data_IF_960395434922
#
_entry.id   IF_960395434922
#
_cell.length_a   1.000
_cell.length_b   1.000
_cell.length_c   1.000
_cell.angle_alpha   90.00
_cell.angle_beta   90.00
_cell.angle_gamma   90.00
#
_symmetry.space_group_name_H-M   'P 1'
#
loop_
_entity.id
_entity.type
_entity.pdbx_description
1 polymer ?
#
# COMPACT_ATOMS: atom_id res chain seq x y z
N UNK A 1 -12.13 2.75 -31.42
CA UNK A 1 -13.43 2.93 -30.65
C UNK A 1 -12.58 2.93 -29.41
N UNK A 2 -13.22 4.05 -28.18
CA UNK A 2 -13.05 4.01 -26.99
C UNK A 2 -13.05 3.07 -26.23
N UNK A 3 -12.25 2.10 -25.74
CA UNK A 3 -12.72 1.28 -24.85
C UNK A 3 -13.42 1.98 -23.75
N UNK A 4 -14.71 1.13 -23.52
CA UNK A 4 -15.84 1.58 -22.26
C UNK A 4 -14.94 1.31 -21.34
N UNK A 5 -14.35 2.38 -20.46
CA UNK A 5 -13.93 2.80 -19.35
C UNK A 5 -14.93 1.78 -17.84
N UNK A 6 -14.94 0.51 -17.86
CA UNK A 6 -15.89 0.11 -16.83
C UNK A 6 -15.37 1.37 -15.80
N UNK A 7 -16.74 2.20 -15.01
CA UNK A 7 -16.69 2.35 -13.38
C UNK A 7 -15.95 1.68 -12.78
N UNK A 8 -14.67 2.51 -12.29
CA UNK A 8 -13.77 1.57 -11.41
C UNK A 8 -14.14 1.65 -9.77
N UNK A 9 -14.65 0.99 -8.96
CA UNK A 9 -14.81 1.32 -7.73
C UNK A 9 -13.72 1.23 -6.87
N UNK A 10 -13.64 2.83 -6.12
CA UNK A 10 -12.21 2.62 -5.83
C UNK A 10 -12.59 2.55 -4.23
N UNK A 11 -11.97 1.81 -3.46
CA UNK A 11 -11.76 0.95 -2.05
C UNK A 11 -10.95 1.47 -0.87
N UNK A 12 -11.18 2.30 -0.42
CA UNK A 12 -10.01 2.61 0.76
C UNK A 12 -10.72 2.29 2.39
N UNK A 13 -10.11 1.65 2.91
CA UNK A 13 -10.14 1.09 4.49
C UNK A 13 -9.13 1.91 5.52
N UNK A 14 -9.82 2.88 6.34
CA UNK A 14 -9.40 3.92 7.24
C UNK A 14 -9.50 3.07 8.79
N UNK A 15 -8.42 2.97 9.22
CA UNK A 15 -8.29 2.40 10.72
C UNK A 15 -8.74 2.76 11.56
N UNK A 16 -10.01 3.33 12.48
CA UNK A 16 -10.23 3.39 13.37
C UNK A 16 -9.71 3.08 14.89
N UNK A 17 -9.30 3.19 15.82
CA UNK A 17 -9.18 2.50 17.50
C UNK A 17 -10.36 2.87 17.73
N UNK A 18 -10.46 1.56 19.13
CA UNK A 18 -11.92 2.03 19.69
C UNK A 18 -11.44 2.36 20.93
N UNK A 19 -12.32 3.68 21.64
CA UNK A 19 -12.60 4.39 22.81
C UNK A 19 -12.39 3.19 24.59
N UNK A 20 -12.53 1.97 24.17
CA UNK A 20 -12.12 1.35 25.09
C UNK A 20 -11.83 -0.07 24.83
N UNK A 21 -12.09 -1.14 25.59
CA UNK A 21 -12.29 -2.40 24.99
C UNK A 21 -13.18 -3.18 24.66
N UNK A 22 -13.27 -3.82 23.70
CA UNK A 22 -14.54 -4.52 22.87
C UNK A 22 -15.49 -4.81 24.22
N UNK A 23 -16.68 -4.95 23.84
CA UNK A 23 -17.98 -5.09 24.71
C UNK A 23 -17.43 -7.29 24.67
N UNK A 24 -18.17 -7.62 25.52
CA UNK A 24 -17.71 -9.21 25.59
C UNK A 24 -18.73 -9.48 25.04
N UNK A 25 -20.12 -9.18 24.46
CA UNK A 25 -20.79 -10.28 23.31
C UNK A 25 -19.97 -9.57 22.06
N UNK A 26 -18.93 -8.56 21.66
CA UNK A 26 -18.66 -8.53 20.45
C UNK A 26 -17.20 -9.44 20.45
N UNK A 27 -16.84 -9.32 21.69
CA UNK A 27 -15.63 -10.44 21.83
C UNK A 27 -15.67 -11.94 21.56
N UNK A 28 -17.51 -12.31 21.89
CA UNK A 28 -17.92 -13.45 21.25
C UNK A 28 -17.84 -14.07 20.07
N UNK A 29 -18.50 -12.77 19.58
CA UNK A 29 -18.67 -13.00 18.17
C UNK A 29 -17.41 -13.07 17.25
N UNK A 30 -16.17 -11.84 18.18
CA UNK A 30 -15.36 -12.42 16.83
C UNK A 30 -14.76 -13.78 16.13
N UNK A 31 -14.67 -14.50 18.06
CA UNK A 31 -14.54 -15.44 18.18
C UNK A 31 -15.08 -16.69 17.20
N UNK A 32 -16.25 -16.27 17.34
CA UNK A 32 -17.34 -17.36 16.95
C UNK A 32 -17.31 -17.36 15.32
N UNK A 33 -17.14 -15.96 14.78
CA UNK A 33 -16.71 -15.83 13.08
C UNK A 33 -15.82 -16.37 12.55
N UNK A 34 -14.30 -16.03 13.56
CA UNK A 34 -13.28 -16.98 13.35
C UNK A 34 -13.28 -18.68 13.30
N UNK A 35 -14.46 -19.09 14.49
CA UNK A 35 -14.66 -20.71 14.24
C UNK A 35 -15.33 -21.02 12.78
N UNK A 36 -16.55 -20.69 12.41
CA UNK A 36 -17.21 -20.67 11.05
C UNK A 36 -16.49 -20.04 9.59
N UNK A 37 -15.16 -19.16 10.19
CA UNK A 37 -14.50 -19.56 8.96
C UNK A 37 -13.28 -20.64 8.77
N UNK A 38 -13.01 -20.72 9.88
CA UNK A 38 -12.20 -22.06 9.87
C UNK A 38 -12.85 -23.58 9.84
N UNK A 39 -14.13 -23.66 9.72
CA UNK A 39 -14.98 -24.60 9.75
C UNK A 39 -15.47 -25.11 7.94
N UNK A 40 -15.37 -23.49 7.47
CA UNK A 40 -15.72 -23.69 6.36
C UNK A 40 -14.43 -23.56 5.37
N UNK A 41 -13.69 -23.14 5.92
CA UNK A 41 -12.65 -23.87 5.07
C UNK A 41 -12.13 -25.40 4.99
N UNK A 42 -13.01 -25.94 5.88
CA UNK A 42 -12.64 -27.32 5.86
C UNK A 42 -13.36 -27.84 5.10
N UNK A 43 -15.10 -27.44 4.85
CA UNK A 43 -15.92 -28.30 4.09
C UNK A 43 -15.58 -27.46 2.85
N UNK A 44 -14.91 -26.25 2.46
CA UNK A 44 -14.83 -25.91 0.95
C UNK A 44 -13.41 -27.02 0.30
N UNK A 45 -12.48 -27.28 1.54
CA UNK A 45 -11.50 -28.60 0.96
C UNK A 45 -12.05 -29.74 0.80
N UNK A 46 -13.00 -30.30 1.25
CA UNK A 46 -13.51 -31.64 1.36
C UNK A 46 -13.89 -31.18 0.48
N UNK A 47 -14.73 -30.47 -0.13
CA UNK A 47 -15.88 -30.56 -1.25
C UNK A 47 -15.23 -29.78 -2.33
N UNK A 48 -14.25 -29.44 -2.37
CA UNK A 48 -13.13 -29.05 -3.03
C UNK A 48 -13.95 -27.17 -4.01
N UNK A 49 -14.64 -26.55 -3.36
CA UNK A 49 -15.47 -25.20 -3.80
C UNK A 49 -14.21 -24.18 -3.09
N UNK A 50 -14.17 -23.05 -3.90
CA UNK A 50 -14.08 -21.75 -3.41
C UNK A 50 -14.79 -20.88 -3.59
N UNK A 51 -15.50 -20.79 -4.03
CA UNK A 51 -16.71 -19.43 -4.00
C UNK A 51 -17.86 -19.67 -3.02
N UNK A 52 -17.80 -18.43 -2.48
CA UNK A 52 -18.80 -18.25 -1.86
C UNK A 52 -19.94 -18.78 -1.72
N UNK A 53 -20.73 -18.72 -2.89
CA UNK A 53 -22.12 -19.21 -3.23
C UNK A 53 -22.25 -20.84 -3.42
N UNK A 54 -21.03 -21.13 -4.19
CA UNK A 54 -21.16 -22.87 -3.18
C UNK A 54 -20.64 -22.95 -2.05
N UNK A 55 -20.07 -22.83 -1.43
CA UNK A 55 -19.79 -22.67 -0.03
C UNK A 55 -21.12 -22.58 0.77
N UNK A 56 -22.08 -21.43 0.28
CA UNK A 56 -23.49 -21.15 0.90
C UNK A 56 -24.14 -22.78 1.03
N UNK A 57 -23.95 -23.06 -0.57
CA UNK A 57 -25.02 -23.96 -0.85
C UNK A 57 -24.78 -25.46 0.00
N UNK A 58 -23.32 -25.37 0.76
CA UNK A 58 -22.89 -26.96 1.08
C UNK A 58 -22.79 -26.71 2.66
N UNK A 59 -22.64 -25.44 3.20
CA UNK A 59 -22.75 -25.67 4.40
C UNK A 59 -22.52 -24.50 5.42
N UNK A 60 -24.37 -23.69 4.45
CA UNK A 60 -25.14 -22.66 5.48
C UNK A 60 -25.12 -23.38 6.48
N UNK A 61 -26.49 -24.25 5.81
CA UNK A 61 -27.73 -24.95 7.15
C UNK A 61 -27.08 -25.31 8.12
N UNK A 62 -25.90 -26.52 8.20
CA UNK A 62 -25.20 -27.05 9.14
C UNK A 62 -24.88 -25.36 9.82
N UNK A 63 -23.98 -24.56 9.22
CA UNK A 63 -23.37 -23.55 10.33
C UNK A 63 -23.99 -22.96 10.72
N UNK A 64 -25.58 -22.76 10.69
CA UNK A 64 -26.70 -21.82 10.83
C UNK A 64 -26.96 -22.36 12.46
N UNK A 65 -27.10 -23.77 12.11
CA UNK A 65 -27.32 -24.77 13.45
C UNK A 65 -26.82 -25.22 14.11
N UNK A 66 -25.04 -24.77 13.97
CA UNK A 66 -23.61 -24.63 14.66
C UNK A 66 -24.17 -23.23 15.34
N UNK A 67 -24.07 -22.19 15.10
CA UNK A 67 -23.36 -20.80 15.06
C UNK A 67 -25.27 -20.11 15.38
N UNK A 68 -26.30 -20.73 16.15
CA UNK A 68 -27.48 -20.18 16.11
C UNK A 68 -27.36 -18.37 16.74
N UNK A 69 -26.45 -18.13 17.85
CA UNK A 69 -26.74 -16.57 17.85
C UNK A 69 -25.83 -15.76 17.48
N UNK A 70 -24.95 -16.62 15.72
CA UNK A 70 -24.74 -15.06 15.30
C UNK A 70 -25.62 -14.50 13.79
N UNK A 71 -25.12 -13.60 13.47
CA UNK A 71 -26.31 -12.79 13.10
C UNK A 71 -26.11 -13.07 11.42
N UNK A 72 -27.23 -13.68 11.18
CA UNK A 72 -27.35 -14.37 9.49
C UNK A 72 -25.86 -13.99 8.20
N UNK A 73 -26.45 -12.36 8.47
CA UNK A 73 -25.17 -11.92 7.49
C UNK A 73 -23.57 -12.11 8.01
N UNK A 74 -23.73 -12.28 8.98
CA UNK A 74 -21.90 -12.76 9.37
C UNK A 74 -21.70 -13.67 9.17
N UNK A 75 -22.45 -14.73 9.42
CA UNK A 75 -21.80 -16.06 8.78
C UNK A 75 -22.42 -15.69 7.41
N UNK A 76 -22.53 -15.55 6.31
CA UNK A 76 -22.41 -15.54 5.06
C UNK A 76 -21.14 -14.58 4.54
N UNK A 77 -20.68 -13.47 5.67
CA UNK A 77 -19.43 -13.06 5.57
C UNK A 77 -18.38 -14.11 6.18
N UNK A 78 -18.61 -15.08 6.51
CA UNK A 78 -17.37 -15.67 7.34
C UNK A 78 -17.03 -16.73 6.27
N UNK A 79 -18.38 -17.27 5.55
CA UNK A 79 -18.29 -18.00 4.20
C UNK A 79 -17.35 -17.47 2.97
N UNK A 80 -17.66 -16.19 2.75
CA UNK A 80 -17.17 -15.29 1.60
C UNK A 80 -15.28 -15.06 1.90
N UNK A 81 -15.26 -14.73 3.54
CA UNK A 81 -13.76 -15.03 4.10
C UNK A 81 -12.90 -16.33 3.55
N UNK A 82 -13.10 -17.40 3.91
CA UNK A 82 -13.09 -18.61 4.15
C UNK A 82 -12.78 -19.03 1.91
N UNK A 83 -13.80 -18.83 1.37
CA UNK A 83 -13.60 -18.90 -0.04
C UNK A 83 -12.71 -17.90 -0.82
N UNK A 84 -12.66 -16.40 -0.36
CA UNK A 84 -11.12 -16.29 -0.34
C UNK A 84 -9.88 -16.65 0.23
N UNK A 85 -9.32 -16.84 1.27
CA UNK A 85 -8.28 -17.84 1.67
C UNK A 85 -8.02 -19.21 0.69
N UNK A 86 -9.44 -20.00 0.65
CA UNK A 86 -9.67 -21.08 -0.51
C UNK A 86 -8.88 -20.83 -1.84
N UNK A 87 -9.47 -19.68 -2.51
CA UNK A 87 -9.06 -19.55 -3.62
C UNK A 87 -7.51 -18.67 -3.94
N UNK A 88 -7.25 -17.96 -2.46
CA UNK A 88 -5.52 -17.95 -2.78
C UNK A 88 -4.78 -19.22 -2.40
N UNK A 89 -5.31 -20.23 -1.44
CA UNK A 89 -4.37 -21.81 -1.43
C UNK A 89 -4.75 -22.20 -2.54
N UNK A 90 -5.63 -22.59 -3.35
CA UNK A 90 -5.51 -23.32 -4.63
C UNK A 90 -4.58 -22.73 -6.22
N UNK A 91 -4.59 -20.77 -5.39
CA UNK A 91 -3.64 -20.52 -6.75
C UNK A 91 -1.96 -21.16 -6.19
N UNK A 92 -1.27 -20.83 -5.32
CA UNK A 92 -0.07 -21.42 -4.53
C UNK A 92 0.08 -22.53 -4.66
N UNK A 93 -1.01 -23.47 -4.70
CA UNK A 93 -0.82 -25.07 -5.15
C UNK A 93 -0.65 -25.21 -6.18
N UNK A 94 -1.37 -25.10 -7.48
CA UNK A 94 -1.33 -24.44 -8.97
C UNK A 94 -0.23 -24.49 -9.30
N UNK A 95 0.57 -22.83 -8.67
CA UNK A 95 2.36 -22.60 -9.04
C UNK A 95 3.28 -23.83 -8.42
N UNK A 96 2.87 -24.51 -7.46
CA UNK A 96 3.97 -25.87 -7.29
C UNK A 96 4.37 -25.20 -5.59
N UNK A 97 3.95 -24.08 -5.46
CA UNK A 97 4.32 -23.84 -3.82
C UNK A 97 3.83 -24.66 -2.91
N UNK A 98 4.58 -25.36 -2.22
CA UNK A 98 4.06 -26.15 -1.16
C UNK A 98 3.39 -25.35 0.10
N UNK A 99 2.10 -26.09 0.73
CA UNK A 99 1.23 -24.86 1.36
C UNK A 99 0.62 -25.95 2.29
N UNK A 100 0.90 -25.43 3.32
CA UNK A 100 0.19 -26.05 4.62
C UNK A 100 -1.34 -25.63 4.32
N UNK A 101 -2.38 -26.67 4.71
CA UNK A 101 -3.72 -26.48 5.02
C UNK A 101 -3.61 -24.98 5.83
N UNK A 102 -4.68 -23.68 5.06
CA UNK A 102 -4.98 -22.68 5.65
C UNK A 102 -5.78 -22.97 6.61
N UNK A 103 -5.68 -21.80 8.07
CA UNK A 103 -6.50 -21.81 8.85
C UNK A 103 -6.43 -20.19 9.91
N UNK A 104 -7.02 -19.60 10.20
CA UNK A 104 -7.07 -18.24 10.23
C UNK A 104 -7.44 -18.36 12.00
N UNK A 105 -5.50 -17.70 12.39
CA UNK A 105 -5.09 -18.11 14.04
C UNK A 105 -5.74 -16.36 14.71
N UNK A 106 -6.01 -15.08 13.61
CA UNK A 106 -5.94 -14.30 14.35
C UNK A 106 -7.67 -13.88 13.90
N UNK A 107 -7.76 -13.20 15.60
CA UNK A 107 -9.68 -12.98 15.44
C UNK A 107 -9.99 -11.71 14.79
N UNK A 108 -11.16 -12.05 14.20
CA UNK A 108 -11.31 -10.53 12.81
C UNK A 108 -12.62 -10.91 13.17
N UNK A 109 -13.54 -10.29 12.67
CA UNK A 109 -14.83 -10.57 11.59
C UNK A 109 -14.73 -9.45 10.50
N UNK A 110 -15.65 -9.49 9.64
CA UNK A 110 -15.75 -9.05 8.59
C UNK A 110 -17.80 -8.75 8.80
N UNK A 111 -18.09 -7.41 8.50
CA UNK A 111 -19.47 -7.58 8.38
C UNK A 111 -19.65 -7.03 6.64
N UNK A 112 -20.33 -7.38 6.02
CA UNK A 112 -20.83 -6.13 4.62
C UNK A 112 -21.07 -4.67 4.93
N UNK A 113 -21.49 -4.09 4.06
CA UNK A 113 -22.24 -2.79 4.53
C UNK A 113 -23.76 -2.26 4.89
N UNK A 114 -23.96 -3.60 4.79
CA UNK A 114 -25.51 -3.90 5.45
C UNK A 114 -25.82 -4.38 6.57
N UNK A 115 -24.94 -5.09 7.03
CA UNK A 115 -25.10 -5.80 8.62
C UNK A 115 -24.34 -4.86 9.74
N UNK A 116 -24.20 -3.75 9.21
CA UNK A 116 -24.01 -2.29 10.28
C UNK A 116 -24.50 -1.20 10.44
N UNK A 117 -24.37 -0.14 11.08
CA UNK A 117 -24.98 0.99 10.71
C UNK A 117 -23.86 2.17 11.48
N UNK A 118 -23.00 2.75 11.08
CA UNK A 118 -22.30 4.30 11.20
C UNK A 118 -22.91 5.20 11.23
N UNK A 119 -22.84 6.08 12.71
CA UNK A 119 -23.36 7.09 12.74
C UNK A 119 -21.75 8.42 12.22
N UNK A 120 -21.76 8.94 11.57
CA UNK A 120 -20.96 9.83 10.65
C UNK A 120 -20.45 10.63 12.18
N UNK A 121 -21.53 11.14 12.13
CA UNK A 121 -21.16 12.62 13.49
C UNK A 121 -20.62 12.13 14.95
N UNK A 122 -21.33 10.95 15.64
CA UNK A 122 -20.97 10.41 16.73
C UNK A 122 -19.45 9.30 16.53
N UNK A 123 -19.00 8.98 15.37
CA UNK A 123 -18.68 8.14 15.13
C UNK A 123 -19.05 6.50 15.71
N UNK A 124 -19.86 5.99 16.17
CA UNK A 124 -20.60 5.22 16.64
C UNK A 124 -21.47 4.24 15.71
N UNK A 125 -21.02 3.16 16.03
CA UNK A 125 -21.15 1.82 15.32
C UNK A 125 -22.01 0.79 15.78
N UNK A 126 -23.41 0.67 15.40
CA UNK A 126 -24.11 -0.06 15.46
C UNK A 126 -23.86 -1.58 14.62
N UNK A 127 -23.80 -2.39 15.61
CA UNK A 127 -23.63 -3.71 14.60
C UNK A 127 -24.25 -4.75 15.74
N UNK A 128 -25.27 -5.21 14.95
CA UNK A 128 -25.69 -6.69 15.42
C UNK A 128 -24.97 -8.28 15.42
N UNK A 129 -25.47 -8.00 16.69
CA UNK A 129 -24.87 -9.61 17.41
C UNK A 129 -25.63 -10.54 16.69
N UNK A 130 -26.94 -10.78 17.53
CA UNK A 130 -27.97 -11.77 16.45
C UNK A 130 -29.08 -10.93 16.43
N UNK A 131 -30.33 -11.55 16.02
CA UNK A 131 -31.54 -10.89 16.26
C UNK A 131 -32.19 -10.36 17.10
N UNK A 132 -32.54 -8.70 17.04
CA UNK A 132 -33.25 -8.07 18.23
C UNK A 132 -31.88 -8.04 19.28
N UNK A 133 -30.47 -8.07 19.16
CA UNK A 133 -29.56 -7.89 19.79
C UNK A 133 -28.29 -6.67 19.37
N UNK A 134 -28.31 -5.87 19.48
CA UNK A 134 -26.69 -5.19 19.04
C UNK A 134 -25.83 -4.43 20.08
N UNK A 135 -24.64 -4.18 19.65
CA UNK A 135 -23.85 -3.70 20.28
C UNK A 135 -22.99 -2.16 20.10
N UNK A 136 -22.69 -1.49 20.79
CA UNK A 136 -22.32 -0.21 19.73
C UNK A 136 -20.63 0.13 20.21
N UNK A 137 -20.43 0.58 19.19
CA UNK A 137 -18.47 0.51 19.08
C UNK A 137 -18.17 1.86 19.07
N UNK A 138 -17.64 2.35 19.45
CA UNK A 138 -17.27 3.84 19.93
C UNK A 138 -15.87 4.03 19.68
N UNK A 139 -15.75 5.00 18.18
CA UNK A 139 -14.51 4.89 17.39
C UNK A 139 -13.89 6.17 17.86
N UNK A 140 -12.61 6.38 17.96
CA UNK A 140 -11.78 7.05 18.34
C UNK A 140 -11.38 8.30 17.01
N UNK A 141 -12.22 9.51 17.13
CA UNK A 141 -12.18 9.97 15.69
C UNK A 141 -10.92 11.15 15.59
N UNK A 142 -9.74 11.01 14.98
CA UNK A 142 -9.29 12.51 14.79
C UNK A 142 -9.37 13.23 13.58
N UNK A 143 -9.08 14.17 13.25
CA UNK A 143 -8.75 15.10 12.22
C UNK A 143 -8.53 14.46 11.29
N UNK A 144 -7.70 13.41 10.88
CA UNK A 144 -7.40 13.00 9.71
C UNK A 144 -9.02 12.01 9.49
N UNK A 145 -9.58 11.10 9.86
CA UNK A 145 -10.55 10.34 9.98
C UNK A 145 -12.00 11.06 9.46
N UNK A 146 -11.93 12.40 10.02
CA UNK A 146 -12.98 13.61 9.95
C UNK A 146 -13.22 13.77 7.88
N UNK A 147 -11.96 13.70 7.80
CA UNK A 147 -12.01 13.91 5.84
C UNK A 147 -12.38 12.34 5.07
N UNK A 148 -13.00 11.52 6.08
CA UNK A 148 -13.92 10.56 5.54
C UNK A 148 -15.35 10.35 5.77
N UNK A 149 -15.44 10.60 6.96
CA UNK A 149 -16.47 10.63 8.00
C UNK A 149 -17.43 11.98 7.63
N UNK A 150 -16.91 12.50 6.96
CA UNK A 150 -17.70 14.63 6.51
C UNK A 150 -17.90 14.51 5.08
N UNK A 151 -17.22 13.61 4.33
CA UNK A 151 -17.45 13.73 3.23
C UNK A 151 -18.70 12.68 2.60
N UNK A 152 -19.56 13.13 2.30
CA UNK A 152 -20.96 12.21 1.91
C UNK A 152 -20.75 11.84 0.55
N UNK A 153 -19.69 12.16 -0.55
CA UNK A 153 -19.28 11.32 -0.93
C UNK A 153 -19.15 10.42 -1.50
N UNK A 154 -18.59 9.61 -0.35
CA UNK A 154 -17.83 8.59 -0.21
C UNK A 154 -19.02 7.41 0.46
N UNK A 155 -19.32 6.23 -0.19
CA UNK A 155 -20.01 5.35 0.47
C UNK A 155 -19.73 4.25 0.89
N UNK A 156 -20.06 3.72 2.17
CA UNK A 156 -19.58 2.83 3.22
C UNK A 156 -19.81 1.75 2.93
N UNK A 157 -18.54 0.66 2.68
CA UNK A 157 -18.02 -0.74 2.67
C UNK A 157 -18.34 -1.51 3.55
N UNK A 158 -17.75 -2.09 3.89
CA UNK A 158 -17.55 -4.11 4.26
C UNK A 158 -16.87 -3.23 5.72
N UNK A 159 -17.21 -3.14 6.65
CA UNK A 159 -16.56 -3.49 8.36
C UNK A 159 -15.66 -4.66 8.69
N UNK A 160 -14.66 -4.32 9.13
CA UNK A 160 -13.86 -5.31 9.82
C UNK A 160 -13.55 -5.00 11.09
N UNK A 161 -13.85 -5.52 11.97
CA UNK A 161 -13.66 -5.49 13.74
C UNK A 161 -12.26 -6.69 14.25
N UNK A 162 -11.49 -6.08 14.53
CA UNK A 162 -9.96 -6.71 15.40
C UNK A 162 -10.55 -6.61 16.90
N UNK A 163 -9.89 -6.91 17.62
CA UNK A 163 -9.85 -7.26 19.37
C UNK A 163 -9.85 -5.34 19.68
N UNK A 164 -8.80 -5.03 19.21
CA UNK A 164 -8.58 -3.01 19.79
C UNK A 164 -8.52 -2.01 18.84
N UNK A 165 -9.09 -2.56 17.75
CA UNK A 165 -9.83 -1.58 16.43
C UNK A 165 -10.60 -1.65 15.32
N UNK A 166 -11.07 -1.00 14.80
CA UNK A 166 -11.76 -1.48 13.68
C UNK A 166 -11.47 -1.01 12.40
N UNK A 167 -11.82 -1.73 10.73
CA UNK A 167 -11.74 -1.16 9.77
C UNK A 167 -12.46 -0.80 9.00
N UNK A 168 -12.88 0.64 8.91
CA UNK A 168 -14.33 0.91 7.65
C UNK A 168 -13.69 0.92 6.57
N UNK A 169 -14.44 0.44 5.61
CA UNK A 169 -14.07 0.38 4.07
C UNK A 169 -14.84 1.95 3.76
N UNK A 170 -14.28 2.60 3.15
CA UNK A 170 -15.20 3.66 2.08
C UNK A 170 -14.71 3.47 0.83
N UNK A 171 -15.49 3.74 -0.13
CA UNK A 171 -15.78 3.52 -1.66
C UNK A 171 -16.34 4.75 -2.26
N UNK A 172 -15.81 5.21 -3.80
CA UNK A 172 -16.15 6.35 -4.82
C UNK A 172 -15.83 5.86 -6.43
N UNK A 173 -16.25 6.01 -6.61
CA UNK A 173 -16.38 6.02 -8.35
C UNK A 173 -14.94 6.27 -8.40
N UNK A 174 -14.13 5.64 -9.74
CA UNK A 174 -13.20 6.77 -9.85
C UNK A 174 -12.84 8.03 -10.58
N UNK A 175 -12.29 9.07 -9.72
CA UNK A 175 -12.70 10.09 -10.83
C UNK A 175 -12.05 9.92 -11.89
N UNK A 176 -12.56 10.53 -13.00
CA UNK A 176 -11.74 11.03 -14.61
C UNK A 176 -10.47 11.58 -14.48
N UNK A 177 -9.48 10.97 -14.77
CA UNK A 177 -8.15 11.83 -15.03
C UNK A 177 -8.15 13.33 -15.66
N UNK A 178 -8.08 14.21 -15.17
CA UNK A 178 -7.94 15.50 -16.16
C UNK A 178 -7.01 15.54 -16.91
N UNK A 179 -7.30 16.31 -17.54
CA UNK A 179 -5.87 16.60 -19.04
C UNK A 179 -4.97 17.80 -18.37
N UNK A 180 -3.42 17.10 -18.18
CA UNK A 180 -2.69 17.56 -17.96
C UNK A 180 -2.49 18.84 -18.43
N UNK A 181 -1.80 19.91 -17.47
CA UNK A 181 -0.70 21.04 -18.00
C UNK A 181 0.18 20.80 -17.98
N UNK A 182 0.71 20.48 -17.39
CA UNK A 182 2.35 19.89 -17.09
C UNK A 182 2.40 18.30 -17.22
N UNK A 183 3.67 18.14 -16.98
CA UNK A 183 4.61 16.82 -16.77
C UNK A 183 5.45 16.92 -16.08
N UNK A 184 5.45 15.67 -14.63
CA UNK A 184 6.77 15.47 -13.96
C UNK A 184 7.13 13.88 -14.28
N UNK A 185 8.45 13.81 -14.98
CA UNK A 185 8.97 12.05 -15.06
C UNK A 185 9.98 12.12 -13.93
N UNK A 186 9.69 10.75 -13.10
CA UNK A 186 10.45 10.50 -12.10
C UNK A 186 11.21 9.05 -12.19
N UNK A 187 12.63 8.96 -12.38
CA UNK A 187 13.39 8.19 -11.80
C UNK A 187 13.51 7.78 -10.72
N UNK A 188 13.77 6.28 -10.24
CA UNK A 188 13.51 5.90 -8.72
C UNK A 188 15.00 5.19 -8.53
N UNK A 189 15.35 6.20 -7.73
CA UNK A 189 16.96 5.76 -6.70
C UNK A 189 16.82 5.60 -5.29
N UNK A 190 17.66 4.66 -4.99
CA UNK A 190 17.36 4.24 -3.32
C UNK A 190 17.35 4.88 -2.35
N UNK A 191 18.01 6.49 -2.43
CA UNK A 191 17.63 7.90 -1.99
C UNK A 191 16.62 9.36 -2.16
N UNK A 192 16.12 8.98 -3.33
CA UNK A 192 15.42 9.47 -4.29
C UNK A 192 15.21 9.71 -5.22
N UNK A 193 14.16 10.61 -5.34
CA UNK A 193 13.39 10.97 -6.94
C UNK A 193 14.14 12.06 -7.35
N UNK A 194 14.59 11.28 -8.59
CA UNK A 194 15.31 12.35 -9.62
C UNK A 194 14.27 12.74 -10.74
N UNK A 195 13.94 13.70 -11.55
CA UNK A 195 13.26 14.06 -12.43
C UNK A 195 13.36 15.20 -13.19
N UNK A 196 12.54 15.19 -14.25
CA UNK A 196 12.00 16.51 -15.05
C UNK A 196 10.87 16.87 -14.86
N UNK A 197 10.23 17.91 -14.34
CA UNK A 197 9.20 18.70 -14.53
C UNK A 197 9.11 19.02 -15.71
N UNK A 198 8.32 19.30 -16.63
CA UNK A 198 7.72 20.06 -17.95
C UNK A 198 6.44 20.81 -17.93
N UNK A 199 6.81 22.12 -17.97
CA UNK A 199 5.68 23.28 -18.13
C UNK A 199 5.56 23.87 -19.40
N UNK A 200 4.81 23.94 -20.37
CA UNK A 200 4.64 24.42 -21.35
C UNK A 200 6.13 24.07 -22.11
N UNK A 201 6.42 24.62 -23.12
CA UNK A 201 8.44 24.55 -23.43
C UNK A 201 9.22 24.11 -22.39
N UNK A 202 9.13 24.33 -21.00
CA UNK A 202 10.47 24.59 -20.20
C UNK A 202 10.50 23.36 -19.35
N UNK A 203 11.09 22.85 -19.90
CA UNK A 203 11.64 21.64 -18.80
C UNK A 203 12.72 21.66 -17.49
N UNK A 204 12.45 21.28 -16.27
CA UNK A 204 13.68 21.85 -14.93
C UNK A 204 13.96 20.24 -14.37
N UNK A 205 14.92 20.37 -13.33
CA UNK A 205 15.32 18.97 -12.82
C UNK A 205 14.72 19.23 -12.03
N UNK A 206 14.19 18.00 -11.28
CA UNK A 206 12.77 17.68 -9.74
C UNK A 206 13.96 16.94 -9.23
N UNK A 207 13.83 16.92 -7.92
CA UNK A 207 14.49 16.21 -7.06
C UNK A 207 13.84 16.09 -5.97
N UNK A 208 13.57 14.81 -5.22
CA UNK A 208 12.50 14.33 -3.83
C UNK A 208 13.83 13.35 -3.11
N UNK A 209 14.41 13.98 -2.07
CA UNK A 209 14.91 13.37 -1.50
C UNK A 209 14.77 12.22 0.00
N UNK A 210 14.97 11.47 0.08
CA UNK A 210 14.75 10.60 1.40
C UNK A 210 15.56 9.94 1.57
N UNK A 211 16.90 10.39 2.47
CA UNK A 211 17.85 9.44 2.71
C UNK A 211 17.64 8.25 4.12
N UNK A 212 16.73 8.88 4.74
CA UNK A 212 16.27 8.46 5.85
C UNK A 212 16.15 6.53 5.76
N UNK A 213 15.29 6.72 4.57
CA UNK A 213 15.06 4.89 4.87
C UNK A 213 15.61 4.42 4.59
N UNK A 214 16.94 4.25 3.51
CA UNK A 214 18.02 3.79 3.74
C UNK A 214 19.00 3.38 5.24
N UNK A 215 18.62 4.30 5.69
CA UNK A 215 19.58 4.37 7.33
C UNK A 215 18.51 3.77 8.17
N UNK A 216 17.44 4.09 8.17
CA UNK A 216 16.51 2.70 8.59
C UNK A 216 16.64 1.19 8.44
N UNK A 217 16.73 1.22 6.83
CA UNK A 217 17.09 -0.35 6.94
C UNK A 217 18.61 -0.95 7.41
N UNK A 218 18.96 -0.65 6.99
CA UNK A 218 20.57 -0.60 7.46
C UNK A 218 20.61 -0.68 9.02
N UNK A 219 20.16 -0.02 9.75
CA UNK A 219 19.55 -0.22 11.11
C UNK A 219 19.32 -1.04 11.64
N UNK A 220 17.68 -1.29 11.21
CA UNK A 220 17.11 -2.37 11.40
C UNK A 220 18.13 -4.02 10.91
N UNK A 221 18.61 -4.04 9.75
CA UNK A 221 19.40 -5.09 9.28
C UNK A 221 20.49 -5.46 10.37
N UNK A 222 20.84 -4.53 10.92
CA UNK A 222 22.30 -4.57 11.95
C UNK A 222 21.67 -5.26 13.29
N UNK A 223 20.36 -5.05 13.75
CA UNK A 223 19.87 -5.46 14.68
C UNK A 223 19.02 -6.79 14.27
N UNK A 224 18.43 -7.20 13.12
CA UNK A 224 18.50 -8.43 13.40
C UNK A 224 19.36 -9.23 12.91
N UNK A 225 20.62 -8.95 12.73
CA UNK A 225 22.22 -9.91 12.49
C UNK A 225 22.45 -10.03 13.97
N UNK A 226 22.00 -9.16 15.01
CA UNK A 226 22.57 -9.42 16.49
C UNK A 226 21.23 -10.15 17.22
N UNK A 227 20.03 -10.15 16.57
CA UNK A 227 18.95 -11.06 17.23
C UNK A 227 19.13 -12.43 16.77
N UNK A 228 19.46 -12.43 15.69
CA UNK A 228 19.79 -14.13 14.93
C UNK A 228 20.91 -14.41 15.69
N UNK A 229 22.10 -13.95 15.97
CA UNK A 229 22.94 -14.69 16.94
C UNK A 229 22.29 -15.37 18.20
N UNK A 230 21.36 -14.62 18.81
CA UNK A 230 21.04 -15.32 20.33
C UNK A 230 19.83 -15.83 19.97
N UNK A 231 19.03 -15.92 18.60
CA UNK A 231 18.06 -16.78 18.42
C UNK A 231 18.80 -18.59 18.45
N UNK A 232 19.87 -18.58 18.05
CA UNK A 232 20.85 -20.11 18.07
C UNK A 232 20.61 -20.39 19.20
N UNK A 233 20.03 -19.82 20.31
CA UNK A 233 20.45 -20.49 21.89
C UNK A 233 19.00 -20.08 22.54
N UNK A 234 18.00 -19.05 21.50
CA UNK A 234 16.58 -19.07 22.94
C UNK A 234 15.67 -18.99 21.46
N UNK A 235 15.05 -20.31 21.21
CA UNK A 235 13.89 -20.02 19.98
C UNK A 235 12.99 -18.69 20.29
N UNK A 236 12.52 -18.40 21.74
CA UNK A 236 11.81 -17.49 22.13
C UNK A 236 11.78 -16.19 21.27
N UNK A 237 13.53 -16.05 21.22
CA UNK A 237 14.21 -14.77 20.37
C UNK A 237 13.27 -14.74 18.95
N UNK A 238 13.21 -15.58 18.28
CA UNK A 238 12.87 -15.80 16.97
C UNK A 238 11.62 -15.22 16.48
N UNK A 239 10.18 -15.87 17.74
CA UNK A 239 9.05 -15.94 17.18
C UNK A 239 9.05 -14.10 17.85
N UNK A 240 9.50 -13.91 19.19
CA UNK A 240 8.50 -12.26 19.05
C UNK A 240 9.17 -11.11 19.14
N UNK A 241 10.58 -11.25 19.42
CA UNK A 241 12.13 -10.00 19.51
C UNK A 241 12.32 -10.05 17.58
N UNK A 242 12.12 -10.99 16.47
CA UNK A 242 12.56 -10.86 15.30
C UNK A 242 11.43 -10.22 14.84
N UNK A 243 10.45 -10.60 15.32
CA UNK A 243 9.09 -10.21 14.70
C UNK A 243 8.61 -8.85 15.11
N UNK A 244 8.73 -8.54 15.99
CA UNK A 244 8.59 -7.23 16.61
C UNK A 244 9.58 -6.17 16.10
N UNK A 245 10.71 -6.36 15.83
CA UNK A 245 11.39 -5.56 14.88
C UNK A 245 11.28 -5.80 13.69
N UNK A 246 11.01 -6.45 12.75
CA UNK A 246 10.33 -6.59 10.96
C UNK A 246 9.35 -5.88 11.43
N UNK A 247 8.06 -5.47 12.14
CA UNK A 247 7.00 -5.15 12.15
C UNK A 247 7.25 -3.50 12.41
N UNK A 248 8.58 -3.44 13.36
CA UNK A 248 8.67 -1.57 13.50
C UNK A 248 9.28 -1.17 11.82
N UNK A 249 10.33 -1.97 11.61
CA UNK A 249 11.09 -1.45 10.17
C UNK A 249 9.90 -1.36 9.75
N UNK A 250 9.38 -2.28 9.28
CA UNK A 250 8.14 -2.44 7.98
C UNK A 250 7.03 -0.85 8.37
N UNK A 251 6.99 -0.72 9.29
CA UNK A 251 5.93 0.49 9.78
C UNK A 251 6.77 1.82 9.62
N UNK A 252 7.84 2.22 10.17
CA UNK A 252 8.84 3.10 9.75
C UNK A 252 9.03 3.28 8.49
N UNK A 253 9.27 2.50 7.51
CA UNK A 253 9.27 2.60 6.08
C UNK A 253 7.67 3.19 5.54
N UNK A 254 6.81 2.71 5.75
CA UNK A 254 5.57 2.63 5.19
C UNK A 254 5.08 4.34 5.29
N UNK A 255 5.61 4.93 6.38
CA UNK A 255 4.95 5.92 6.79
C UNK A 255 5.92 7.02 6.11
N UNK A 256 7.14 6.73 5.83
CA UNK A 256 8.26 7.66 5.22
C UNK A 256 7.67 7.51 3.39
N UNK A 257 7.77 6.22 2.73
CA UNK A 257 6.78 6.20 1.49
C UNK A 257 5.63 6.68 1.24
N UNK A 258 4.29 7.03 2.50
CA UNK A 258 3.84 7.57 2.43
C UNK A 258 3.48 9.17 2.48
N UNK A 259 4.40 9.86 3.25
CA UNK A 259 5.36 10.78 3.10
C UNK A 259 5.92 11.48 2.06
N UNK A 260 6.61 10.85 1.49
CA UNK A 260 7.13 11.06 -0.13
C UNK A 260 6.37 10.53 -1.29
N UNK A 261 5.04 9.70 -1.02
CA UNK A 261 4.17 10.00 -1.96
C UNK A 261 3.46 11.48 -1.82
N UNK A 262 3.08 11.58 -0.69
CA UNK A 262 2.20 12.63 -0.40
C UNK A 262 2.73 13.79 -0.60
N UNK A 263 4.08 14.33 -1.03
CA UNK A 263 4.79 15.30 -1.05
C UNK A 263 4.75 15.51 -3.45
N UNK A 264 4.56 14.10 -3.18
CA UNK A 264 5.00 14.16 -5.13
C UNK A 264 3.75 14.03 -5.67
N UNK A 265 2.61 13.81 -4.98
CA UNK A 265 1.15 14.19 -5.55
C UNK A 265 0.47 15.86 -5.12
N UNK A 266 1.07 15.82 -4.17
CA UNK A 266 0.88 17.88 -3.74
C UNK A 266 1.32 18.52 -5.03
N UNK A 267 2.54 18.13 -4.96
CA UNK A 267 3.48 19.00 -6.05
C UNK A 267 3.01 18.75 -8.20
N UNK A 268 2.49 17.78 -8.01
CA UNK A 268 1.42 17.29 -9.08
C UNK A 268 -0.03 18.06 -8.92
N UNK A 269 -0.64 17.70 -8.15
CA UNK A 269 -2.26 18.38 -8.10
C UNK A 269 -2.10 20.05 -8.22
N UNK A 270 -1.31 21.24 -7.65
CA UNK A 270 -0.90 21.99 -7.14
C UNK A 270 -0.40 22.58 -8.84
N UNK A 271 0.15 21.64 -9.84
CA UNK A 271 0.87 22.12 -11.29
C UNK A 271 -0.39 21.41 -11.96
N UNK A 272 -1.68 20.86 -11.91
CA UNK A 272 -2.26 19.59 -12.57
C UNK A 272 -1.18 19.20 -13.64
N UNK A 273 -0.33 17.97 -13.36
CA UNK A 273 0.35 17.37 -13.67
C UNK A 273 0.18 16.22 -13.71
N UNK A 274 0.66 15.56 -15.15
CA UNK A 274 0.66 14.07 -15.19
C UNK A 274 2.00 13.54 -14.47
N UNK A 275 1.88 11.83 -14.04
CA UNK A 275 2.90 11.45 -13.15
C UNK A 275 3.69 10.57 -14.04
N UNK A 276 5.02 10.32 -14.49
CA UNK A 276 5.72 9.99 -15.49
C UNK A 276 6.62 8.80 -14.88
N UNK A 277 5.89 7.50 -14.60
CA UNK A 277 7.06 6.42 -13.65
C UNK A 277 7.46 5.36 -14.52
N UNK A 278 8.65 4.83 -14.08
CA UNK A 278 9.12 3.34 -14.50
C UNK A 278 8.22 2.41 -14.61
N UNK A 279 8.16 1.47 -15.45
CA UNK A 279 7.34 0.43 -15.33
C UNK A 279 8.09 -0.69 -14.60
N UNK A 280 8.23 -1.19 -13.73
CA UNK A 280 9.12 -1.89 -12.57
C UNK A 280 8.69 -3.81 -12.48
N UNK A 281 7.92 -3.72 -13.87
CA UNK A 281 7.14 -5.11 -14.27
C UNK A 281 8.76 -5.90 -14.49
N UNK A 282 8.67 -7.38 -14.11
CA UNK A 282 10.13 -8.32 -14.83
C UNK A 282 11.61 -8.15 -14.16
N UNK A 283 11.68 -6.85 -13.57
CA UNK A 283 13.01 -6.40 -13.38
C UNK A 283 13.36 -7.25 -12.30
N UNK A 284 14.66 -8.21 -12.75
CA UNK A 284 15.13 -9.19 -11.55
C UNK A 284 16.69 -8.67 -11.91
N UNK A 285 17.35 -8.46 -10.47
CA UNK A 285 18.57 -8.82 -10.45
C UNK A 285 19.35 -9.02 -10.62
N UNK A 286 20.20 -9.57 -11.81
CA UNK A 286 20.95 -10.76 -12.06
C UNK A 286 22.64 -10.52 -11.49
N UNK A 287 22.90 -9.75 -9.67
CA UNK A 287 24.03 -9.59 -9.60
C UNK A 287 24.58 -10.11 -8.39
N UNK A 288 25.90 -9.65 -7.75
CA UNK A 288 26.28 -10.50 -6.35
C UNK A 288 25.10 -10.14 -5.54
N UNK A 289 25.51 -11.40 -4.27
CA UNK A 289 24.24 -11.74 -3.21
C UNK A 289 23.77 -10.12 -2.34
N UNK A 290 25.04 -9.48 -2.27
CA UNK A 290 24.67 -8.49 -1.20
C UNK A 290 24.28 -6.99 -2.30
N UNK A 291 24.15 -6.87 -3.53
CA UNK A 291 23.71 -5.92 -4.61
C UNK A 291 22.62 -6.42 -4.33
N UNK A 292 22.04 -7.46 -4.73
CA UNK A 292 20.59 -8.21 -5.10
C UNK A 292 20.02 -8.15 -3.92
N UNK A 293 20.27 -8.16 -2.63
CA UNK A 293 20.02 -7.89 -1.32
C UNK A 293 19.57 -6.55 -0.79
N UNK A 294 20.79 -5.17 -1.21
CA UNK A 294 20.31 -3.85 -1.61
C UNK A 294 19.23 -3.61 -2.03
N UNK A 295 19.58 -4.21 -3.35
CA UNK A 295 17.94 -4.32 -4.22
C UNK A 295 16.41 -4.53 -3.90
N UNK A 296 16.81 -5.88 -3.29
CA UNK A 296 15.34 -6.67 -3.09
C UNK A 296 15.00 -5.56 -1.74
N UNK A 297 15.54 -5.08 -0.75
CA UNK A 297 14.57 -4.45 -0.07
C UNK A 297 14.34 -3.02 -0.10
N UNK A 298 14.97 -2.12 -1.03
CA UNK A 298 14.34 -0.90 -2.00
C UNK A 298 13.20 -1.17 -1.90
N UNK A 299 11.92 -0.26 -1.69
CA UNK A 299 10.95 -0.88 -1.59
C UNK A 299 10.03 -0.13 -3.08
N UNK A 300 10.50 0.10 -4.00
CA UNK A 300 10.34 0.65 -5.41
C UNK A 300 9.22 0.57 -5.62
N UNK A 301 9.11 -0.59 -6.02
CA UNK A 301 7.45 -1.10 -6.45
C UNK A 301 6.17 -0.65 -5.81
N UNK A 302 6.56 -0.66 -3.88
CA UNK A 302 6.06 0.01 -3.16
C UNK A 302 5.46 1.38 -3.12
N UNK A 303 6.44 1.74 -3.63
CA UNK A 303 6.36 3.73 -3.49
C UNK A 303 5.42 3.91 -4.44
N UNK A 304 5.95 3.61 -5.94
CA UNK A 304 4.96 3.39 -7.34
C UNK A 304 4.05 3.03 -6.79
N UNK A 305 3.25 1.71 -6.25
CA UNK A 305 1.78 1.44 -6.20
C UNK A 305 0.91 2.39 -5.14
N UNK A 306 2.05 2.81 -3.80
CA UNK A 306 1.25 4.06 -3.54
C UNK A 306 1.30 5.17 -3.52
N UNK A 307 2.12 5.86 -4.97
CA UNK A 307 1.44 6.81 -6.03
C UNK A 307 0.24 6.95 -6.40
N UNK A 308 0.51 5.70 -7.38
CA UNK A 308 -0.80 5.00 -8.36
C UNK A 308 -2.23 5.01 -7.40
N UNK A 309 -1.85 4.51 -6.34
CA UNK A 309 -3.32 4.85 -5.53
C UNK A 309 -3.73 5.86 -5.19
N UNK A 310 -3.37 6.46 -4.51
CA UNK A 310 -3.20 7.88 -4.32
C UNK A 310 -3.82 8.70 -5.08
N UNK A 311 -3.08 8.53 -6.51
CA UNK A 311 -2.94 9.18 -7.60
C UNK A 311 -4.77 9.20 -8.24
N UNK A 312 -4.93 8.01 -8.40
CA UNK A 312 -6.51 7.22 -8.67
C UNK A 312 -7.64 7.94 -8.23
N UNK A 313 -6.90 7.99 -6.71
CA UNK A 313 -8.29 8.53 -5.85
C UNK A 313 -8.31 9.97 -6.05
N UNK A 314 -7.54 10.96 -6.35
CA UNK A 314 -7.02 12.16 -6.83
C UNK A 314 -7.87 12.46 -8.33
N UNK A 315 -7.82 11.63 -8.93
CA UNK A 315 -7.83 12.01 -10.41
C UNK A 315 -6.50 12.59 -11.26
N UNK A 316 -5.50 12.02 -10.79
CA UNK A 316 -4.48 12.60 -10.86
C UNK A 316 -4.17 11.95 -12.17
N UNK A 317 -3.52 11.65 -13.50
CA UNK A 317 -2.99 10.99 -14.37
C UNK A 317 -1.69 9.99 -13.78
N UNK A 318 -1.26 9.22 -14.17
CA UNK A 318 0.01 8.28 -13.99
C UNK A 318 0.10 7.49 -15.26
N UNK A 319 1.18 7.32 -15.63
CA UNK A 319 1.76 6.61 -16.87
C UNK A 319 2.99 6.11 -16.58
N UNK A 320 3.02 4.59 -16.07
CA UNK A 320 3.92 3.76 -17.03
C UNK A 320 4.86 3.83 -17.93
N UNK A 321 6.28 3.67 -17.95
CA UNK A 321 6.82 3.42 -19.04
C UNK A 321 7.83 2.72 -19.12
N UNK A 322 8.23 2.07 -20.33
CA UNK A 322 9.49 0.93 -20.06
C UNK A 322 10.69 1.36 -19.42
N UNK A 323 11.37 1.07 -18.51
CA UNK A 323 13.01 2.25 -18.41
C UNK A 323 14.24 1.31 -19.14
N UNK A 324 13.74 0.51 -19.94
CA UNK A 324 14.39 -0.28 -20.53
C UNK A 324 15.54 0.87 -21.47
N UNK A 325 17.05 0.96 -21.23
CA UNK A 325 18.20 1.91 -21.81
C UNK A 325 17.83 3.41 -21.37
N UNK A 326 16.70 3.66 -20.47
CA UNK A 326 16.67 5.21 -19.96
C UNK A 326 18.09 6.24 -19.29
N UNK A 327 18.52 5.23 -18.94
CA UNK A 327 20.01 6.01 -18.51
C UNK A 327 21.10 5.58 -19.29
N UNK A 328 21.08 5.15 -20.53
CA UNK A 328 21.94 4.85 -21.53
C UNK A 328 21.91 5.38 -22.87
N UNK A 329 20.76 6.08 -22.78
CA UNK A 329 20.50 6.80 -24.49
C UNK A 329 20.22 8.44 -24.35
N UNK A 330 21.18 8.74 -25.06
CA UNK A 330 21.31 10.09 -25.29
C UNK A 330 20.03 10.58 -26.01
N UNK A 331 19.12 12.19 -25.22
CA UNK A 331 17.96 12.49 -25.18
C UNK A 331 18.27 13.31 -26.45
N UNK A 332 19.25 13.61 -26.95
CA UNK A 332 19.70 14.50 -28.26
C UNK A 332 20.15 14.09 -29.52
N UNK A 333 20.81 12.97 -29.57
CA UNK A 333 21.05 12.31 -30.65
C UNK A 333 20.16 10.27 -30.73
N UNK A 334 19.36 10.02 -29.65
CA UNK A 334 19.42 8.50 -29.57
C UNK A 334 20.21 7.36 -29.38
N UNK A 335 21.60 7.84 -29.20
CA UNK A 335 23.03 6.69 -29.58
C UNK A 335 22.94 6.27 -27.83
N UNK A 336 23.10 5.06 -27.64
CA UNK A 336 23.07 4.63 -26.73
C UNK A 336 24.71 3.99 -25.92
N UNK A 337 24.98 4.46 -25.25
CA UNK A 337 26.14 4.54 -24.42
C UNK A 337 26.03 3.08 -23.87
N UNK A 338 27.10 1.99 -23.99
CA UNK A 338 26.90 0.97 -23.25
C UNK A 338 28.28 0.70 -22.09
N UNK A 339 29.17 1.90 -22.12
CA UNK A 339 29.92 2.24 -20.61
C UNK A 339 29.22 2.80 -19.91
N UNK A 340 29.32 2.28 -18.30
CA UNK A 340 28.77 3.34 -17.39
C UNK A 340 29.89 3.49 -16.84
N UNK A 341 29.53 5.07 -16.86
CA UNK A 341 30.53 6.10 -16.17
C UNK A 341 29.86 6.90 -15.11
N UNK A 342 29.77 6.04 -13.94
CA UNK A 342 29.17 6.44 -12.75
C UNK A 342 28.49 7.38 -12.47
N UNK A 343 27.93 8.20 -11.94
CA UNK A 343 26.60 9.17 -11.84
C UNK A 343 26.08 9.77 -13.23
N UNK A 344 27.26 10.00 -13.57
CA UNK A 344 27.08 10.79 -15.13
C UNK A 344 26.80 10.54 -16.01
N UNK A 345 26.00 10.71 -17.14
CA UNK A 345 25.60 10.30 -18.35
C UNK A 345 26.42 11.35 -19.50
N UNK A 346 27.93 11.11 -20.49
CA UNK A 346 28.09 11.67 -21.27
C UNK A 346 28.02 10.86 -22.75
N UNK A 347 27.54 12.11 -23.34
CA UNK A 347 27.20 11.80 -24.78
C UNK A 347 28.26 12.26 -26.10
N UNK A 348 28.96 11.75 -27.10
CA UNK A 348 29.97 12.42 -27.94
C UNK A 348 29.10 13.87 -28.40
N UNK A 349 28.49 13.51 -28.71
CA UNK A 349 26.86 14.53 -29.59
C UNK A 349 27.68 16.06 -28.39
N UNK A 350 28.00 15.99 -27.19
CA UNK A 350 28.46 16.91 -26.19
C UNK A 350 27.24 17.03 -25.06
N UNK A 351 26.20 16.24 -25.46
CA UNK A 351 25.14 15.95 -24.17
C UNK A 351 26.08 15.35 -22.81
N UNK A 352 25.61 16.26 -21.78
CA UNK A 352 26.42 15.59 -20.48
C UNK A 352 25.20 15.80 -19.12
N UNK A 353 24.63 14.91 -18.39
CA UNK A 353 23.83 15.53 -17.51
C UNK A 353 24.14 14.45 -16.26
N UNK A 354 23.30 14.49 -15.20
CA UNK A 354 23.46 13.40 -14.35
C UNK A 354 22.65 12.27 -14.85
N UNK A 355 22.84 10.94 -14.26
CA UNK A 355 22.41 9.83 -14.97
C UNK A 355 20.83 9.80 -15.17
N UNK A 356 20.62 10.06 -13.57
CA UNK A 356 18.70 9.87 -13.36
C UNK A 356 17.71 10.59 -13.84
N UNK A 357 18.45 12.22 -14.15
CA UNK A 357 18.07 13.27 -14.72
C UNK A 357 17.81 13.04 -15.90
N UNK A 358 19.17 12.36 -16.91
CA UNK A 358 19.05 11.76 -18.42
C UNK A 358 17.89 10.37 -18.54
N UNK A 359 17.82 9.58 -17.66
CA UNK A 359 16.74 8.20 -17.46
C UNK A 359 15.54 9.43 -17.57
N UNK A 360 15.08 10.37 -16.53
CA UNK A 360 13.77 10.91 -16.40
C UNK A 360 13.50 12.00 -17.69
N UNK A 361 14.57 12.20 -18.75
CA UNK A 361 14.29 12.95 -19.90
C UNK A 361 13.90 11.81 -20.97
N UNK A 362 14.31 10.67 -21.00
CA UNK A 362 14.15 9.93 -21.59
C UNK A 362 12.57 9.06 -21.55
N UNK A 363 12.33 8.80 -19.56
CA UNK A 363 11.03 8.72 -19.70
C UNK A 363 10.11 9.45 -19.73
N UNK A 364 9.80 10.62 -20.24
CA UNK A 364 9.92 11.74 -20.50
C UNK A 364 9.23 11.78 -21.99
N UNK A 365 10.46 11.75 -22.99
CA UNK A 365 10.03 11.84 -24.80
C UNK A 365 9.13 10.52 -24.37
N UNK A 366 9.24 9.13 -24.12
CA UNK A 366 8.54 8.32 -24.29
C UNK A 366 7.23 8.41 -24.03
N UNK A 367 6.81 9.06 -23.19
CA UNK A 367 5.70 9.40 -22.88
C UNK A 367 4.56 10.35 -23.65
N UNK A 368 5.57 11.48 -24.30
CA UNK A 368 5.17 11.98 -24.82
C UNK A 368 4.98 11.92 -26.51
N UNK A 369 5.98 11.00 -26.74
CA UNK A 369 5.40 10.21 -28.46
C UNK A 369 4.75 8.94 -28.53
N UNK A 370 4.23 8.66 -27.21
CA UNK A 370 2.81 7.83 -27.13
C UNK A 370 1.50 8.66 -26.90
N UNK A 371 2.06 9.70 -26.94
CA UNK A 371 0.32 10.60 -26.64
C UNK A 371 -0.33 10.47 -25.60
N UNK A 372 0.86 9.81 -24.01
CA UNK A 372 0.53 9.97 -22.69
C UNK A 372 0.49 11.50 -22.24
N UNK A 373 1.29 12.03 -22.50
CA UNK A 373 1.34 13.70 -22.19
C UNK A 373 0.64 14.58 -22.05
N UNK A 374 -0.58 14.53 -22.64
CA UNK A 374 -1.98 15.79 -22.99
C UNK A 374 -1.67 16.28 -23.88
N UNK A 375 -0.69 15.94 -25.28
CA UNK A 375 -0.47 16.37 -26.29
C UNK A 375 0.96 17.20 -25.93
N UNK A 376 1.46 17.76 -24.55
CA UNK A 376 2.61 18.70 -24.43
C UNK A 376 3.70 18.10 -25.19
N UNK A 377 4.78 19.12 -25.35
CA UNK A 377 5.87 19.10 -26.60
C UNK A 377 7.07 19.37 -25.71
N UNK A 378 8.50 18.22 -25.85
CA UNK A 378 9.26 18.57 -25.29
C UNK A 378 10.49 18.69 -26.00
N UNK A 379 11.42 19.37 -26.27
CA UNK A 379 12.52 19.34 -26.82
C UNK A 379 14.24 19.22 -25.96
N UNK A 380 14.69 18.10 -25.76
CA UNK A 380 15.49 18.22 -24.75
C UNK A 380 16.92 19.34 -24.70
N UNK A 381 17.11 20.17 -25.81
CA UNK A 381 17.54 21.38 -25.78
C UNK A 381 17.33 22.71 -24.69
N UNK A 382 15.98 22.57 -24.47
CA UNK A 382 15.23 23.56 -23.84
C UNK A 382 15.34 23.02 -22.19
N UNK A 383 15.99 22.25 -22.23
CA UNK A 383 16.24 22.09 -20.71
C UNK A 383 17.10 22.83 -19.95
N UNK A 384 16.29 23.34 -18.76
CA UNK A 384 17.51 24.04 -17.71
C UNK A 384 18.10 22.84 -16.80
N UNK A 385 18.78 23.63 -16.10
CA UNK A 385 19.24 22.69 -15.26
C UNK A 385 19.55 23.36 -13.58
N UNK A 386 18.38 24.32 -13.48
CA UNK A 386 17.64 24.33 -12.11
C UNK A 386 17.44 23.24 -11.79
N UNK A 387 17.24 22.90 -10.87
CA UNK A 387 16.61 22.02 -9.65
C UNK A 387 15.76 22.12 -8.95
N UNK A 388 14.56 22.35 -9.13
CA UNK A 388 13.16 22.26 -8.23
C UNK A 388 13.50 21.00 -7.23
N UNK A 389 13.22 21.42 -5.62
CA UNK A 389 13.06 20.67 -4.78
C UNK A 389 11.99 20.53 -4.23
N UNK A 390 11.67 19.25 -4.58
CA UNK A 390 10.13 18.12 -3.80
C UNK A 390 10.04 18.24 -2.55
N UNK A 391 10.29 19.27 -1.28
CA UNK A 391 10.14 19.14 -0.14
C UNK A 391 9.37 17.89 0.61
N UNK A 392 10.60 17.26 0.98
CA UNK A 392 10.05 15.74 2.29
C UNK A 392 10.51 16.35 3.79
N UNK A 393 9.40 16.81 4.34
CA UNK A 393 9.90 16.89 5.32
C UNK A 393 10.02 15.52 6.17
N UNK A 394 11.15 15.06 6.66
CA UNK A 394 11.64 13.82 7.50
C UNK A 394 11.28 13.53 8.72
N UNK A 395 10.59 12.94 9.23
CA UNK A 395 9.68 12.61 10.27
C UNK A 395 10.77 13.48 11.09
N UNK A 396 10.30 14.29 12.09
CA UNK A 396 11.26 14.32 13.41
C UNK A 396 10.84 13.47 14.32
N UNK A 397 11.92 12.96 14.45
CA UNK A 397 12.68 11.88 15.26
C UNK A 397 11.51 11.89 16.32
N UNK A 398 11.11 11.12 16.55
CA UNK A 398 9.39 10.73 17.42
C UNK A 398 10.07 10.94 18.87
N UNK A 399 10.06 12.57 19.63
CA UNK A 399 10.48 12.09 20.96
C UNK A 399 10.02 11.15 22.13
N UNK A 400 11.01 10.63 22.27
CA UNK A 400 10.70 9.87 23.34
C UNK A 400 10.07 9.79 24.11
N UNK A 401 8.46 8.87 23.91
CA UNK A 401 7.54 8.84 24.42
C UNK A 401 8.54 8.67 25.83
N UNK A 402 7.58 9.62 26.80
CA UNK A 402 8.55 8.86 28.81
C UNK A 402 8.10 7.81 28.67
N UNK A 403 9.01 6.58 28.99
CA UNK A 403 8.84 5.64 29.53
C UNK A 403 7.87 5.46 30.64
N UNK A 404 6.36 5.35 30.54
CA UNK A 404 6.06 4.98 31.90
C UNK A 404 6.18 4.14 32.62
N UNK A 405 6.80 4.93 33.51
CA UNK A 405 7.29 4.15 35.03
C UNK A 405 6.06 3.83 35.62
N UNK A 406 5.83 1.83 35.28
CA UNK A 406 4.77 0.97 36.25
C UNK A 406 5.51 1.41 37.43
N UNK A 407 5.37 2.08 38.26
CA UNK A 407 5.12 2.12 39.29
C UNK A 407 4.75 0.66 40.01
N UNK A 408 5.45 -0.10 40.80
CA UNK A 408 4.94 -1.49 41.55
C UNK A 408 4.92 -1.05 42.85
N UNK A 409 3.87 -0.74 43.44
CA UNK A 409 3.08 -0.64 44.56
C UNK A 409 3.13 -1.65 45.75
N UNK A 410 4.86 -2.18 46.71
CA UNK A 410 4.83 -3.35 47.24
C UNK A 410 3.51 -3.01 48.05
N UNK A 411 2.69 -3.94 48.54
CA UNK A 411 1.92 -4.13 49.73
C UNK A 411 2.62 -5.05 51.00
N UNK A 412 2.92 -4.54 51.92
CA UNK A 412 3.01 -5.06 53.05
C UNK A 412 2.04 -5.65 53.53
#
# INVERSE_FOLDING_TARGET
MPAIVKDEMLVKGIVFYLDSDLPTEAKFLVEDFRLAVNNAIRAGLQARVTSRNSLVKIAYKDFREQHPRMYAQHLVSALEVAGGILKSHRRRVRKGVACRIPYVKRLMMKAENQAYKLDRRSGVIDLPIRAGCHVELRLVVSHYHRRYLDDMALTLGSLTVLPDRVIVAFRKDAPKPYTPDSVISLDTNERSLDGVFLEGDVAKAVKAEFPDIAMIQQRHHYRRKRLQKKKAHDRRVSKELCGREGAREHHRIDYRLHKVANSVLKFAEERRSAIVLEDLKGMRPKRNKELNRRLSMWPRKKLHQIIERKAQWKGIPVVKVDPRYSSRTCPICGRIQYSRMGAEFACECGWHLDRHINASINLLQTAISKGMAGGLRFSPGAFQHDVMMILYEPAMAARSEPNGTSGIVGVT
#
